data_IF_422995274862
#
_entry.id   IF_422995274862
#
_cell.length_a   1.000
_cell.length_b   1.000
_cell.length_c   1.000
_cell.angle_alpha   90.00
_cell.angle_beta   90.00
_cell.angle_gamma   90.00
#
_symmetry.space_group_name_H-M   'P 1'
#
loop_
_entity.id
_entity.type
_entity.pdbx_description
1 polymer ?
#
# COMPACT_ATOMS: atom_id res chain seq x y z
N UNK A 1 9.87 -14.75 33.54
CA UNK A 1 9.45 -13.22 33.74
C UNK A 1 9.02 -12.53 32.54
N UNK A 2 7.84 -12.31 32.33
CA UNK A 2 7.20 -11.89 30.99
C UNK A 2 7.11 -10.27 31.27
N UNK A 3 8.05 -10.23 30.52
CA UNK A 3 7.77 -8.53 30.81
C UNK A 3 6.72 -7.77 29.90
N UNK A 4 5.20 -7.85 30.54
CA UNK A 4 4.43 -7.61 30.21
C UNK A 4 4.38 -6.05 29.51
N UNK A 5 4.65 -6.02 27.89
CA UNK A 5 4.50 -5.47 26.88
C UNK A 5 3.52 -3.98 27.38
N UNK A 6 3.32 -3.18 28.48
CA UNK A 6 1.80 -2.27 28.37
C UNK A 6 1.77 -1.78 27.18
N UNK A 7 0.81 -2.16 25.87
CA UNK A 7 0.31 -1.39 24.95
C UNK A 7 -0.16 0.00 25.36
N UNK A 8 0.36 1.13 25.09
CA UNK A 8 -0.42 1.80 25.58
C UNK A 8 -1.40 2.27 24.56
N UNK A 9 -2.94 1.43 25.01
CA UNK A 9 -3.99 1.54 24.37
C UNK A 9 -4.48 2.88 23.64
N UNK A 10 -3.46 3.90 23.44
CA UNK A 10 -4.25 5.11 23.33
C UNK A 10 -3.68 5.23 21.39
N UNK A 11 -5.17 5.63 20.83
CA UNK A 11 -5.72 5.97 19.71
C UNK A 11 -4.36 6.74 18.69
N UNK A 12 -3.81 7.42 19.92
CA UNK A 12 -2.59 8.69 19.85
C UNK A 12 -1.26 8.02 20.16
N UNK A 13 -1.00 6.47 20.27
CA UNK A 13 0.19 5.97 20.92
C UNK A 13 1.36 6.37 19.48
N UNK A 14 2.62 6.72 20.04
CA UNK A 14 3.62 6.93 19.37
C UNK A 14 3.67 5.89 17.94
N UNK A 15 3.30 4.50 18.46
CA UNK A 15 3.39 3.75 17.01
C UNK A 15 1.98 3.56 16.30
N UNK A 16 1.26 4.28 16.84
CA UNK A 16 -0.09 4.40 16.19
C UNK A 16 0.55 5.44 14.79
N UNK A 17 0.65 6.73 15.34
CA UNK A 17 0.61 7.74 14.99
C UNK A 17 2.26 7.45 14.08
N UNK A 18 3.12 6.50 14.11
CA UNK A 18 3.85 6.12 13.33
C UNK A 18 3.82 5.42 12.38
N UNK A 19 2.51 4.34 12.09
CA UNK A 19 1.87 3.83 11.20
C UNK A 19 1.44 4.79 10.14
N UNK A 20 0.03 5.73 11.01
CA UNK A 20 -0.40 6.40 9.97
C UNK A 20 0.31 7.54 9.47
N UNK A 21 1.37 7.63 9.70
CA UNK A 21 2.36 8.58 8.62
C UNK A 21 2.70 8.08 8.31
N UNK A 22 3.50 6.31 8.30
CA UNK A 22 3.56 5.68 7.40
C UNK A 22 2.73 4.91 6.03
N UNK A 23 2.12 5.21 6.62
CA UNK A 23 0.66 4.78 5.64
C UNK A 23 0.35 6.25 4.86
N UNK A 24 0.33 7.27 5.68
CA UNK A 24 0.11 8.58 4.20
C UNK A 24 1.11 8.62 3.43
N UNK A 25 2.47 8.87 3.75
CA UNK A 25 3.48 8.81 2.99
C UNK A 25 3.34 7.68 2.11
N UNK A 26 3.40 6.98 2.17
CA UNK A 26 3.35 5.70 1.31
C UNK A 26 1.98 5.55 0.59
N UNK A 27 0.81 5.81 0.91
CA UNK A 27 -0.08 5.98 -0.02
C UNK A 27 0.19 7.67 -0.92
N UNK A 28 0.50 8.58 -0.81
CA UNK A 28 0.77 10.02 -1.57
C UNK A 28 1.88 9.38 -2.12
N UNK A 29 2.77 8.80 -1.74
CA UNK A 29 3.68 8.96 -3.06
C UNK A 29 3.16 8.04 -4.03
N UNK A 30 2.48 7.04 -3.92
CA UNK A 30 1.69 5.71 -4.97
C UNK A 30 1.22 6.72 -5.61
N UNK A 31 -0.15 7.91 -5.39
CA UNK A 31 -0.64 8.21 -5.59
C UNK A 31 -0.15 9.70 -6.88
N UNK A 32 0.80 10.35 -6.36
CA UNK A 32 2.08 11.05 -7.24
C UNK A 32 2.79 10.31 -8.18
N UNK A 33 3.44 9.38 -8.05
CA UNK A 33 4.00 8.60 -8.61
C UNK A 33 2.84 8.81 -9.90
N UNK A 34 2.28 8.16 -10.08
CA UNK A 34 1.61 7.42 -10.87
C UNK A 34 1.50 9.20 -11.87
N UNK A 35 0.83 10.28 -11.35
CA UNK A 35 0.49 11.53 -12.26
C UNK A 35 1.83 11.99 -12.93
N UNK A 36 3.13 11.77 -11.78
CA UNK A 36 4.57 12.00 -12.84
C UNK A 36 5.44 10.72 -13.60
N UNK A 37 4.99 9.34 -13.33
CA UNK A 37 5.23 8.75 -14.32
C UNK A 37 4.54 9.10 -15.50
N UNK A 38 3.39 9.34 -15.44
CA UNK A 38 2.03 9.37 -16.63
C UNK A 38 2.79 10.46 -17.27
N UNK A 39 3.06 11.55 -16.58
CA UNK A 39 3.54 13.38 -17.53
C UNK A 39 4.79 12.47 -18.16
N UNK A 40 5.87 11.94 -17.84
CA UNK A 40 7.39 11.17 -17.77
C UNK A 40 6.96 10.60 -19.05
N UNK A 41 5.92 9.59 -19.52
CA UNK A 41 5.79 8.65 -20.67
C UNK A 41 4.77 9.59 -21.62
N UNK A 42 4.29 10.44 -21.20
CA UNK A 42 3.90 12.08 -22.24
C UNK A 42 5.18 12.27 -22.69
N UNK A 43 6.13 12.84 -22.25
CA UNK A 43 7.09 13.54 -22.65
C UNK A 43 8.29 12.64 -23.40
N UNK A 44 7.99 11.10 -22.65
CA UNK A 44 9.44 10.32 -23.96
C UNK A 44 7.98 9.96 -25.36
N UNK A 45 6.89 10.60 -25.43
CA UNK A 45 6.10 10.04 -26.97
C UNK A 45 5.49 8.35 -26.36
N UNK A 46 5.33 7.92 -25.48
CA UNK A 46 4.63 6.88 -25.18
C UNK A 46 3.56 6.85 -25.79
N UNK A 47 2.78 5.80 -26.47
CA UNK A 47 1.70 5.77 -26.97
C UNK A 47 0.84 5.55 -26.05
N UNK A 48 -0.96 6.08 -26.08
CA UNK A 48 -2.11 6.54 -25.24
C UNK A 48 -2.35 5.38 -24.45
N UNK A 49 -2.64 4.09 -25.13
CA UNK A 49 -2.42 2.84 -24.75
C UNK A 49 -1.58 2.54 -23.56
N UNK A 50 -0.66 3.05 -23.47
CA UNK A 50 0.39 2.68 -22.28
C UNK A 50 -0.03 3.40 -20.73
N UNK A 51 -0.68 4.63 -20.87
CA UNK A 51 -1.48 4.39 -19.45
C UNK A 51 -2.05 3.54 -18.86
N UNK A 52 -3.10 3.01 -19.58
CA UNK A 52 -3.98 2.37 -18.68
C UNK A 52 -3.23 1.24 -18.37
N UNK A 53 -2.34 0.47 -19.66
CA UNK A 53 -0.91 -0.89 -19.14
C UNK A 53 -0.40 -0.62 -17.78
N UNK A 54 0.30 0.76 -17.17
CA UNK A 54 0.60 1.07 -16.43
C UNK A 54 0.55 0.95 -15.16
N UNK A 55 -0.97 1.44 -15.13
CA UNK A 55 -2.30 1.00 -13.69
C UNK A 55 -2.44 -0.38 -14.05
N UNK A 56 -2.88 -0.80 -14.85
CA UNK A 56 -3.11 -2.44 -15.01
C UNK A 56 -1.67 -3.41 -14.64
N UNK A 57 -0.65 -3.02 -14.48
CA UNK A 57 0.61 -3.99 -13.68
C UNK A 57 0.67 -3.54 -12.60
N UNK A 58 0.31 -2.24 -11.86
CA UNK A 58 0.22 -2.02 -10.91
C UNK A 58 -0.50 -3.12 -9.85
N UNK A 59 -2.16 -3.14 -10.36
CA UNK A 59 -3.41 -3.49 -9.76
C UNK A 59 -3.04 -5.19 -10.08
N UNK A 60 -2.50 -5.75 -11.27
CA UNK A 60 -1.87 -6.79 -11.36
C UNK A 60 -0.88 -7.62 -10.73
N UNK A 61 -0.17 -6.55 -10.13
CA UNK A 61 1.01 -7.16 -8.76
C UNK A 61 -0.22 -7.63 -7.47
N UNK A 62 -1.62 -6.55 -7.20
CA UNK A 62 -1.98 -7.28 -6.18
C UNK A 62 -2.79 -8.46 -6.57
N UNK A 63 -3.23 -8.77 -7.41
CA UNK A 63 -3.95 -9.84 -8.04
C UNK A 63 -2.94 -10.84 -7.89
N UNK A 64 -2.03 -10.76 -8.20
CA UNK A 64 -0.75 -12.02 -8.77
C UNK A 64 -0.33 -11.98 -7.24
N UNK A 65 -0.22 -11.79 -6.34
CA UNK A 65 0.90 -11.78 -5.24
C UNK A 65 -0.33 -12.05 -4.07
N UNK A 66 -2.00 -11.83 -4.18
CA UNK A 66 -3.17 -11.70 -3.00
C UNK A 66 -2.67 -13.18 -2.25
N UNK A 67 -2.69 -14.42 -2.73
CA UNK A 67 -1.93 -15.52 -2.37
C UNK A 67 -1.50 -15.80 -1.23
N UNK A 68 -0.02 -15.03 -1.44
CA UNK A 68 1.28 -14.91 -0.96
C UNK A 68 1.55 -13.73 0.02
N UNK A 69 1.02 -12.58 -0.05
CA UNK A 69 1.09 -11.38 0.98
C UNK A 69 0.95 -11.69 2.20
N UNK A 70 -0.38 -12.17 2.56
CA UNK A 70 -0.81 -12.25 3.59
C UNK A 70 -0.16 -13.18 4.62
N UNK A 71 0.27 -14.33 4.23
CA UNK A 71 0.96 -15.25 5.03
C UNK A 71 2.63 -14.55 4.95
N UNK A 72 2.90 -13.81 3.70
CA UNK A 72 4.58 -13.33 4.40
C UNK A 72 4.43 -11.83 5.52
N UNK A 73 3.09 -11.34 5.79
CA UNK A 73 2.70 -10.41 6.61
C UNK A 73 2.75 -11.03 8.12
N UNK A 74 2.18 -12.17 7.59
CA UNK A 74 2.10 -12.72 9.59
C UNK A 74 2.82 -13.92 9.94
N UNK A 75 3.81 -14.15 8.53
CA UNK A 75 5.58 -14.70 9.26
C UNK A 75 6.43 -13.85 9.36
N UNK A 76 6.39 -12.46 9.34
CA UNK A 76 7.02 -11.76 10.22
C UNK A 76 6.44 -10.61 10.62
N UNK A 77 7.55 -9.75 11.31
CA UNK A 77 7.23 -8.57 11.87
C UNK A 77 6.44 -7.20 10.92
N UNK A 78 5.05 -7.02 11.30
CA UNK A 78 4.67 -6.47 10.22
C UNK A 78 4.97 -5.26 10.13
N UNK A 79 5.75 -4.57 11.08
CA UNK A 79 6.65 -3.09 10.61
C UNK A 79 7.53 -3.49 10.14
N UNK A 80 8.24 -4.53 10.18
CA UNK A 80 9.55 -4.53 9.35
C UNK A 80 9.19 -5.07 7.60
N UNK A 81 7.83 -5.64 7.62
CA UNK A 81 6.83 -5.78 5.83
C UNK A 81 6.91 -4.35 5.40
N UNK A 82 5.94 -3.38 6.27
CA UNK A 82 5.95 -2.06 6.00
C UNK A 82 7.26 -1.30 5.71
N UNK A 83 8.12 -1.58 6.13
CA UNK A 83 9.36 -1.03 5.94
C UNK A 83 9.74 -1.40 4.80
N UNK A 84 10.26 -2.46 4.57
CA UNK A 84 10.57 -3.20 3.41
C UNK A 84 9.88 -3.54 2.08
N UNK A 85 8.23 -3.07 1.91
CA UNK A 85 7.37 -2.68 0.97
C UNK A 85 7.77 -1.16 0.82
N UNK A 86 7.78 -0.33 1.50
CA UNK A 86 8.51 1.32 0.98
C UNK A 86 9.90 1.13 0.64
N UNK A 87 10.65 0.51 1.23
CA UNK A 87 11.82 0.48 0.28
C UNK A 87 12.20 -0.19 -0.96
N UNK A 88 10.87 -0.93 -1.42
CA UNK A 88 10.78 -1.48 -2.88
C UNK A 88 10.38 -0.59 -3.84
N UNK A 89 9.05 -0.10 -2.74
CA UNK A 89 8.77 0.99 -3.64
C UNK A 89 9.61 2.51 -3.91
N UNK A 90 10.44 2.89 -3.06
CA UNK A 90 11.43 3.67 -3.10
C UNK A 90 12.69 3.22 -4.20
N UNK A 91 13.06 1.89 -4.07
CA UNK A 91 13.67 1.55 -5.35
C UNK A 91 13.27 2.10 -6.82
N UNK A 92 11.74 0.99 -7.07
CA UNK A 92 11.00 1.70 -8.31
C UNK A 92 10.83 2.62 -8.27
N UNK A 93 10.49 3.66 -7.94
CA UNK A 93 10.57 5.24 -8.00
C UNK A 93 12.04 5.35 -8.33
N UNK A 94 12.96 5.20 -7.40
CA UNK A 94 14.39 5.32 -7.79
C UNK A 94 14.65 5.26 -9.31
N UNK A 95 14.24 3.66 -9.59
CA UNK A 95 14.67 3.30 -11.02
C UNK A 95 14.13 4.16 -12.83
N UNK A 96 12.72 4.96 -12.00
CA UNK A 96 11.69 5.22 -13.04
C UNK A 96 13.12 6.62 -13.31
N UNK A 97 13.20 7.05 -11.87
CA UNK A 97 13.83 8.87 -11.92
C UNK A 97 15.33 8.60 -12.57
N UNK A 98 15.51 7.62 -12.68
CA UNK A 98 17.48 7.11 -13.84
C UNK A 98 17.01 6.55 -14.77
N UNK A 99 15.61 6.57 -15.41
CA UNK A 99 15.88 6.44 -16.92
C UNK A 99 15.54 5.53 -16.72
N UNK A 100 14.91 3.80 -16.06
CA UNK A 100 15.07 2.68 -16.03
C UNK A 100 13.33 2.67 -16.79
N UNK A 101 12.90 1.74 -17.30
CA UNK A 101 11.61 1.44 -18.33
C UNK A 101 10.56 1.84 -17.27
N UNK A 102 9.26 2.86 -17.37
CA UNK A 102 8.18 3.15 -16.39
C UNK A 102 7.40 2.24 -15.79
N UNK A 103 7.40 1.16 -17.03
CA UNK A 103 6.38 -0.33 -16.90
C UNK A 103 7.34 -0.68 -15.82
N UNK A 104 8.75 -1.28 -15.39
CA UNK A 104 9.36 -2.07 -14.63
C UNK A 104 9.60 -1.32 -13.57
N UNK A 105 9.64 -0.01 -13.15
CA UNK A 105 10.01 0.36 -11.96
C UNK A 105 8.50 0.67 -11.78
N UNK A 106 7.32 1.14 -11.83
CA UNK A 106 6.01 1.11 -11.38
C UNK A 106 5.42 -0.17 -11.28
N UNK A 107 5.85 -1.32 -11.83
CA UNK A 107 5.27 -2.74 -11.28
C UNK A 107 6.38 -2.87 -9.99
N UNK A 108 7.41 -2.69 -9.90
CA UNK A 108 8.29 -3.22 -8.46
C UNK A 108 7.04 -2.04 -7.12
N UNK A 109 7.30 -0.73 -7.43
CA UNK A 109 6.20 -0.08 -6.82
C UNK A 109 4.77 -0.73 -6.13
N UNK A 110 3.74 -1.49 -7.21
CA UNK A 110 3.01 -2.33 -7.45
C UNK A 110 2.97 -3.40 -6.63
N UNK A 111 4.41 -4.22 -6.30
CA UNK A 111 4.49 -5.57 -5.86
C UNK A 111 5.00 -5.05 -3.93
N UNK A 112 5.25 -3.73 -3.98
CA UNK A 112 5.99 -3.28 -2.25
C UNK A 112 4.29 -2.81 -1.98
N UNK A 113 3.24 -2.36 -2.86
CA UNK A 113 2.20 -1.80 -2.32
C UNK A 113 1.08 -3.22 -1.86
N UNK A 114 1.04 -4.36 -2.83
CA UNK A 114 0.80 -5.41 -2.61
C UNK A 114 1.01 -5.90 -1.20
N UNK A 115 2.23 -6.17 -0.79
CA UNK A 115 2.58 -6.49 0.10
C UNK A 115 2.69 -5.51 1.91
N UNK A 116 2.95 -4.19 1.62
CA UNK A 116 2.25 -3.43 1.92
C UNK A 116 0.79 -3.65 2.92
N UNK A 117 -0.02 -3.87 2.36
CA UNK A 117 -1.37 -4.10 2.49
C UNK A 117 -1.72 -4.82 3.70
N UNK A 118 -1.45 -6.22 3.12
CA UNK A 118 -2.02 -7.00 5.09
C UNK A 118 -1.43 -6.29 5.78
N UNK A 119 -0.15 -6.20 6.01
CA UNK A 119 0.86 -5.91 7.19
C UNK A 119 0.40 -4.05 7.70
N UNK A 120 -0.34 -3.59 7.24
CA UNK A 120 -0.79 -2.21 7.64
C UNK A 120 -2.29 -2.55 8.06
N UNK A 121 -3.06 -3.52 8.00
CA UNK A 121 -4.54 -3.95 8.52
C UNK A 121 -4.20 -5.00 9.63
N UNK A 122 -3.26 -5.38 9.57
CA UNK A 122 -2.82 -6.40 10.42
C UNK A 122 -2.00 -5.87 11.58
N UNK A 123 -1.31 -4.59 11.39
CA UNK A 123 -1.05 -3.78 13.09
C UNK A 123 -1.88 -3.16 13.80
N UNK A 124 -2.85 -3.05 12.81
CA UNK A 124 -3.75 -2.28 13.87
C UNK A 124 -4.40 -2.72 14.78
N UNK A 125 -4.31 -4.36 14.46
CA UNK A 125 -5.07 -5.23 15.71
C UNK A 125 -3.88 -5.95 16.63
N UNK A 126 -3.32 -5.45 16.46
CA UNK A 126 -1.42 -5.82 17.09
C UNK A 126 -1.63 -4.66 18.15
N UNK A 127 -1.56 -3.12 17.64
CA UNK A 127 -1.76 -1.82 18.82
C UNK A 127 -2.98 -1.66 19.05
N UNK A 128 -3.90 -2.08 18.61
CA UNK A 128 -5.15 -1.59 19.38
C UNK A 128 -6.24 -2.83 19.56
N UNK A 129 -7.53 -2.90 20.84
CA UNK A 129 -8.48 -3.68 20.14
C UNK A 129 -9.95 -3.52 20.65
N UNK A 130 -10.50 -3.91 20.23
CA UNK A 130 -12.14 -3.22 20.88
C UNK A 130 -12.64 -2.28 19.72
N UNK A 131 -13.55 -1.28 20.69
CA UNK A 131 -14.20 -0.36 20.02
C UNK A 131 -13.12 1.03 19.18
N UNK A 132 -11.71 0.68 19.88
CA UNK A 132 -10.84 1.38 19.65
C UNK A 132 -10.18 1.02 17.83
N UNK A 133 -10.06 -0.20 17.95
CA UNK A 133 -9.90 -0.88 16.62
C UNK A 133 -10.44 -0.36 15.08
N UNK A 134 -11.80 -0.01 15.28
CA UNK A 134 -12.75 0.57 14.97
C UNK A 134 -12.61 1.96 13.94
N UNK A 135 -12.21 2.73 15.20
CA UNK A 135 -11.82 4.15 15.10
C UNK A 135 -10.31 4.41 14.30
N UNK A 136 -9.29 3.24 14.66
CA UNK A 136 -8.19 3.26 13.97
C UNK A 136 -8.35 2.87 12.35
N UNK A 137 -9.27 1.97 12.55
CA UNK A 137 -9.33 1.27 10.98
C UNK A 137 -10.02 2.93 10.08
N UNK A 138 -11.34 3.53 10.77
CA UNK A 138 -11.42 4.84 10.34
C UNK A 138 -10.48 5.88 10.09
N UNK A 139 -10.04 5.95 11.08
CA UNK A 139 -8.49 6.94 11.21
C UNK A 139 -7.29 6.32 10.06
N UNK A 140 -7.35 5.28 9.64
CA UNK A 140 -5.85 4.95 8.65
C UNK A 140 -7.06 5.08 7.21
N UNK A 141 -7.96 4.94 7.15
CA UNK A 141 -8.73 4.83 5.51
C UNK A 141 -9.20 6.72 5.45
N UNK A 142 -9.24 7.18 6.27
CA UNK A 142 -9.30 8.79 5.85
C UNK A 142 -7.86 9.04 5.77
N UNK A 143 -6.62 8.95 6.46
CA UNK A 143 -5.43 9.11 6.00
C UNK A 143 -5.28 9.17 4.39
N UNK A 144 -5.56 7.65 4.24
CA UNK A 144 -5.55 6.93 2.82
C UNK A 144 -6.11 7.83 2.08
N UNK A 145 -7.33 8.06 2.30
CA UNK A 145 -8.21 8.89 1.44
C UNK A 145 -7.39 10.50 0.88
N UNK A 146 -6.98 11.11 2.48
CA UNK A 146 -6.65 12.54 2.17
C UNK A 146 -5.12 12.49 1.20
N UNK A 147 -4.14 11.25 1.51
CA UNK A 147 -3.16 10.80 0.40
C UNK A 147 -3.37 10.62 -0.84
N UNK A 148 -4.60 10.18 -1.27
CA UNK A 148 -4.76 9.89 -2.65
C UNK A 148 -5.04 11.65 -3.30
N UNK A 149 -5.72 12.49 -2.48
CA UNK A 149 -6.26 13.55 -3.36
C UNK A 149 -4.93 14.27 -3.08
N UNK A 150 -4.20 14.74 -2.05
CA UNK A 150 -2.92 15.38 -2.00
C UNK A 150 -1.70 14.75 -2.97
N UNK A 151 -1.74 13.35 -2.95
CA UNK A 151 -0.45 13.16 -4.14
C UNK A 151 -0.98 13.11 -5.15
N UNK A 152 -2.06 12.66 -5.44
CA UNK A 152 -2.64 13.14 -6.88
C UNK A 152 -2.51 14.58 -7.64
N UNK A 153 -2.90 15.38 -6.87
CA UNK A 153 -2.67 17.48 -6.90
C UNK A 153 -1.53 17.36 -6.77
N UNK A 154 -0.39 17.06 -5.92
CA UNK A 154 0.89 17.07 -6.29
C UNK A 154 1.39 16.60 -6.88
N UNK A 155 1.42 15.47 -7.29
CA UNK A 155 1.83 14.61 -8.58
C UNK A 155 1.85 15.44 -9.90
N UNK A 156 0.59 15.87 -10.21
CA UNK A 156 0.38 16.44 -11.48
C UNK A 156 0.72 18.07 -11.43
N UNK A 157 0.62 18.56 -10.46
CA UNK A 157 1.18 19.90 -10.18
C UNK A 157 3.10 19.93 -10.81
N UNK A 158 3.21 19.27 -10.12
CA UNK A 158 4.77 19.06 -9.97
C UNK A 158 5.49 18.35 -11.10
N UNK A 159 4.36 17.61 -11.77
CA UNK A 159 5.19 17.05 -13.16
C UNK A 159 4.84 18.14 -14.16
N UNK A 160 3.72 18.97 -14.42
CA UNK A 160 3.69 20.03 -15.08
C UNK A 160 4.81 20.75 -15.08
N UNK A 161 5.08 21.10 -14.03
CA UNK A 161 6.69 22.34 -13.36
C UNK A 161 8.13 21.33 -14.00
N UNK A 162 7.83 20.28 -13.67
CA UNK A 162 8.99 19.44 -13.77
C UNK A 162 9.30 17.98 -13.53
N UNK A 163 9.07 17.42 -14.39
CA UNK A 163 8.72 15.58 -14.39
C UNK A 163 10.02 15.25 -13.64
N UNK A 164 11.18 15.72 -13.52
CA UNK A 164 12.31 14.70 -12.66
C UNK A 164 12.25 15.17 -11.14
N UNK A 165 11.71 16.39 -10.90
CA UNK A 165 11.66 16.97 -9.60
C UNK A 165 10.27 16.08 -8.84
N UNK A 166 9.25 15.81 -9.85
CA UNK A 166 8.33 14.95 -9.44
C UNK A 166 8.42 13.79 -9.11
N UNK A 167 9.39 12.97 -9.57
CA UNK A 167 9.75 11.52 -9.78
C UNK A 167 10.77 12.17 -8.27
N UNK A 168 11.98 12.83 -7.87
CA UNK A 168 12.77 12.93 -7.52
C UNK A 168 12.12 12.88 -5.92
N UNK A 169 10.64 13.98 -5.87
CA UNK A 169 9.81 14.42 -4.29
C UNK A 169 9.08 13.01 -4.22
N UNK A 170 8.51 12.16 -5.10
CA UNK A 170 7.89 10.90 -4.70
C UNK A 170 9.09 9.77 -4.03
N UNK A 171 10.27 9.84 -4.68
CA UNK A 171 11.36 8.98 -3.89
C UNK A 171 11.50 9.24 -2.40
N UNK A 172 11.98 10.87 -2.41
CA UNK A 172 11.77 11.26 -0.99
C UNK A 172 10.28 11.35 -0.29
N UNK A 173 9.74 11.01 -0.30
CA UNK A 173 8.42 10.50 0.32
C UNK A 173 8.71 9.40 0.46
N UNK A 174 8.89 8.53 0.06
CA UNK A 174 9.11 7.17 -0.07
C UNK A 174 9.81 6.63 1.09
N UNK A 175 11.08 7.52 0.95
CA UNK A 175 12.59 7.89 2.11
C UNK A 175 12.00 7.91 3.27
N UNK A 176 11.12 8.71 3.38
CA UNK A 176 10.30 9.48 4.22
C UNK A 176 9.57 8.41 4.98
N UNK A 177 8.29 7.56 4.42
CA UNK A 177 8.04 6.66 4.88
C UNK A 177 8.57 5.51 5.73
N UNK A 178 9.68 5.48 4.69
CA UNK A 178 10.52 3.76 5.31
C UNK A 178 11.19 4.25 6.67
N UNK A 179 11.50 5.86 6.79
CA UNK A 179 11.60 6.25 8.06
C UNK A 179 10.98 6.42 9.24
N UNK A 180 9.67 7.02 8.68
CA UNK A 180 8.53 6.72 9.62
C UNK A 180 7.87 5.40 9.76
N UNK A 181 8.88 4.04 9.29
CA UNK A 181 8.37 2.55 9.66
C UNK A 181 9.42 2.38 10.89
N UNK A 182 10.87 3.10 10.77
CA UNK A 182 11.33 2.69 12.06
C UNK A 182 11.11 2.72 13.37
N UNK A 183 9.86 4.03 13.54
CA UNK A 183 9.43 4.03 14.61
C UNK A 183 8.32 3.48 15.31
N UNK A 184 8.09 2.55 13.94
CA UNK A 184 6.51 1.52 14.50
C UNK A 184 7.49 0.44 15.17
N UNK A 185 6.46 0.23 16.63
CA UNK A 185 7.07 -1.13 17.78
C UNK A 185 7.77 -2.19 16.77
N UNK A 186 8.33 -3.19 17.81
CA UNK A 186 8.78 -4.40 17.23
C UNK A 186 8.25 -5.25 17.65
N UNK A 187 6.65 -5.26 16.99
CA UNK A 187 5.47 -6.20 17.35
C UNK A 187 6.37 -7.72 16.77
N UNK A 188 6.01 -9.24 17.76
CA UNK A 188 6.48 -10.30 17.15
C UNK A 188 5.39 -10.49 16.19
N UNK A 189 6.22 -11.40 14.93
CA UNK A 189 5.48 -12.39 14.45
C UNK A 189 4.19 -12.94 14.81
N UNK A 190 2.68 -12.79 13.69
CA UNK A 190 1.60 -13.27 14.33
C UNK A 190 1.79 -15.14 14.08
N UNK A 191 2.48 -15.79 13.14
CA UNK A 191 2.88 -17.02 12.79
C UNK A 191 4.23 -16.97 12.10
N UNK A 192 5.27 -16.96 13.83
CA UNK A 192 6.61 -17.17 13.37
C UNK A 192 7.26 -18.85 12.70
N UNK A 193 8.13 -19.14 11.92
CA UNK A 193 7.84 -20.35 11.27
C UNK A 193 7.36 -21.01 10.55
N UNK A 194 5.96 -20.24 10.07
CA UNK A 194 5.59 -21.10 9.45
C UNK A 194 6.14 -21.30 6.89
N UNK A 195 6.29 -22.24 7.21
CA UNK A 195 6.52 -22.80 5.96
C UNK A 195 5.71 -22.45 4.69
N UNK A 196 6.96 -21.98 3.53
CA UNK A 196 7.01 -21.25 2.36
C UNK A 196 6.61 -22.34 1.49
N UNK A 197 5.08 -23.19 1.21
CA UNK A 197 5.09 -24.05 0.17
C UNK A 197 3.89 -23.44 -0.52
N UNK A 198 4.15 -23.37 -1.80
CA UNK A 198 2.80 -22.67 -2.89
C UNK A 198 1.92 -23.11 -2.96
N UNK A 199 1.69 -24.74 -2.67
CA UNK A 199 0.52 -24.91 -2.94
C UNK A 199 -0.66 -25.04 -1.45
N UNK A 200 0.04 -25.26 -0.63
CA UNK A 200 -0.64 -25.02 0.67
C UNK A 200 -1.58 -23.68 0.84
N UNK A 201 -0.03 -22.00 0.44
CA UNK A 201 -0.46 -20.99 0.39
C UNK A 201 -1.85 -20.60 -0.70
N UNK A 202 -1.77 -21.37 -1.43
CA UNK A 202 -2.97 -20.98 -2.66
C UNK A 202 -4.13 -21.76 -1.92
N UNK A 203 -4.17 -22.66 -1.56
CA UNK A 203 -5.06 -23.74 -1.18
C UNK A 203 -6.07 -22.87 -0.20
N UNK A 204 -4.71 -22.61 0.76
CA UNK A 204 -5.42 -21.69 1.90
C UNK A 204 -6.43 -20.08 1.46
N UNK A 205 -5.61 -19.64 0.75
CA UNK A 205 -6.29 -18.32 -0.01
C UNK A 205 -7.59 -18.61 -0.45
N UNK A 206 -7.71 -19.80 -1.49
CA UNK A 206 -8.90 -19.69 -2.00
C UNK A 206 -10.28 -20.65 -1.09
N UNK A 207 -10.01 -21.58 0.30
CA UNK A 207 -10.70 -22.02 0.89
C UNK A 207 -11.11 -20.54 2.09
N UNK A 208 -10.15 -19.69 2.03
CA UNK A 208 -10.74 -18.39 3.36
C UNK A 208 -11.77 -17.83 2.21
N UNK A 209 -11.38 -17.39 0.60
CA UNK A 209 -12.38 -16.69 -0.14
C UNK A 209 -13.29 -17.48 0.04
N UNK A 210 -14.04 -18.81 -0.28
CA UNK A 210 -15.31 -19.57 -0.24
C UNK A 210 -15.87 -19.41 0.74
N UNK A 211 -14.57 -19.41 2.15
CA UNK A 211 -15.48 -18.95 3.75
C UNK A 211 -16.59 -17.87 3.70
N UNK A 212 -15.31 -16.18 2.90
CA UNK A 212 -15.88 -15.12 3.32
C UNK A 212 -17.24 -14.90 2.14
N UNK A 213 -17.09 -15.59 1.10
CA UNK A 213 -18.14 -15.24 0.30
C UNK A 213 -19.34 -16.66 0.57
N UNK A 214 -19.18 -17.40 1.57
CA UNK A 214 -20.57 -17.93 2.05
C UNK A 214 -21.58 -17.50 2.75
N UNK A 215 -20.66 -16.47 3.45
CA UNK A 215 -21.16 -15.63 4.77
C UNK A 215 -21.63 -14.37 4.44
N UNK A 216 -23.32 -14.93 4.47
CA UNK A 216 -23.94 -13.14 3.39
C UNK A 216 -23.32 -11.90 4.01
N UNK A 217 -23.28 -11.36 5.35
CA UNK A 217 -22.34 -10.17 5.86
C UNK A 217 -21.52 -9.94 5.03
N UNK A 218 -20.25 -10.40 5.26
CA UNK A 218 -19.21 -10.63 4.72
C UNK A 218 -19.16 -10.53 3.40
N UNK A 219 -19.94 -11.24 2.21
CA UNK A 219 -20.09 -11.09 1.20
C UNK A 219 -20.83 -9.43 1.34
N UNK A 220 -21.65 -9.30 1.71
CA UNK A 220 -21.86 -8.16 1.34
C UNK A 220 -21.32 -6.66 1.69
N UNK A 221 -20.05 -6.87 2.45
CA UNK A 221 -19.48 -5.88 3.03
C UNK A 221 -18.23 -5.85 1.62
N UNK A 222 -18.08 -7.35 1.29
CA UNK A 222 -16.71 -7.47 0.04
C UNK A 222 -17.83 -6.64 -1.21
N UNK A 223 -18.54 -6.84 -1.52
CA UNK A 223 -19.09 -6.25 -2.93
C UNK A 223 -19.24 -4.63 -2.48
N UNK A 224 -19.95 -4.45 -1.56
CA UNK A 224 -19.98 -2.89 -0.95
C UNK A 224 -18.53 -2.13 -1.37
N UNK A 225 -17.87 -2.57 -0.49
CA UNK A 225 -16.37 -2.35 -0.58
C UNK A 225 -15.71 -2.23 -2.14
N UNK A 226 -15.85 -3.13 -2.44
CA UNK A 226 -15.49 -3.19 -4.38
C UNK A 226 -16.00 -2.55 -4.77
N UNK A 227 -17.27 -2.66 -5.20
CA UNK A 227 -18.02 -0.97 -5.68
C UNK A 227 -17.79 0.05 -5.31
N UNK A 228 -17.40 0.67 -4.04
CA UNK A 228 -16.92 1.87 -3.55
C UNK A 228 -15.58 2.09 -4.34
N UNK A 229 -14.32 1.26 -4.15
CA UNK A 229 -13.31 1.50 -4.59
C UNK A 229 -13.42 1.68 -6.50
N UNK A 230 -14.03 0.97 -6.54
CA UNK A 230 -14.61 0.94 -8.27
C UNK A 230 -15.14 1.80 -8.90
N UNK A 231 -16.05 2.44 -8.38
CA UNK A 231 -16.47 3.82 -8.75
C UNK A 231 -15.54 4.56 -8.88
N UNK A 232 -14.41 4.60 -7.76
CA UNK A 232 -13.29 5.74 -7.09
C UNK A 232 -12.75 5.62 -8.39
N UNK A 233 -12.11 4.67 -8.88
CA UNK A 233 -11.15 4.61 -9.73
C UNK A 233 -11.54 4.72 -11.37
N UNK A 234 -12.81 4.40 -11.52
CA UNK A 234 -13.48 5.00 -13.03
C UNK A 234 -13.74 6.46 -12.68
N UNK A 235 -14.02 7.40 -11.56
CA UNK A 235 -14.34 8.82 -11.37
C UNK A 235 -12.79 9.16 -12.18
N UNK A 236 -11.73 8.22 -11.40
CA UNK A 236 -10.39 9.50 -11.45
C UNK A 236 -9.82 9.30 -13.15
N UNK A 237 -9.96 7.90 -13.81
CA UNK A 237 -10.08 7.79 -14.99
C UNK A 237 -10.64 9.11 -16.06
N UNK A 238 -11.84 9.53 -15.58
CA UNK A 238 -12.76 10.19 -16.24
C UNK A 238 -12.21 11.34 -15.81
N UNK A 239 -11.44 11.93 -14.99
CA UNK A 239 -11.19 13.39 -14.67
C UNK A 239 -9.73 13.32 -15.01
N UNK A 240 -9.22 12.42 -15.96
CA UNK A 240 -8.00 12.38 -16.22
C UNK A 240 -8.05 12.69 -17.74
N UNK A 241 -8.93 11.87 -18.37
CA UNK A 241 -9.22 12.47 -19.36
C UNK A 241 -9.74 13.62 -20.04
#
# INVERSE_FOLDING_TARGET
MSESVHTNNSLYSKGMVAVICAQFLSAFGDNALLFATLALMKQLFYPEWSQPVLQMLFVGAYILFAPFVGQFADSFAKGRVMMVANGLKLIGAGCICFGVNPFLGYTLVGIGAAAYSPAKYGILGELTTGDKLVKANGLMESSTIAAILLGSMAGGILADWHVVAALSVCAVVYAGAVVANLWIPKLPAARPGQSWRFRPMTHSFFSACTILWRNGETRFSLVGTSLFWGAGVTLRFLLVL
#
